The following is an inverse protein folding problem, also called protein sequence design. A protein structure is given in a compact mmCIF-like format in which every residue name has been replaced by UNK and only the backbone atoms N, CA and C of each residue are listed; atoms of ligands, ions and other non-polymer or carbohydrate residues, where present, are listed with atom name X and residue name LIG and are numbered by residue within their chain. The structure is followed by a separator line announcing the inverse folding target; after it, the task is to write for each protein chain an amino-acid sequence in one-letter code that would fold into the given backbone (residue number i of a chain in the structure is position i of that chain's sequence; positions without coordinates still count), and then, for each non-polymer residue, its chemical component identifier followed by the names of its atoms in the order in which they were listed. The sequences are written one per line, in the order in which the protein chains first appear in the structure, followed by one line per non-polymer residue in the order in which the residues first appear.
data_IF_313936913949
#
_entry.id   IF_313936913949
#
_cell.length_a   1.000
_cell.length_b   1.000
_cell.length_c   1.000
_cell.angle_alpha   90.00
_cell.angle_beta   90.00
_cell.angle_gamma   90.00
#
_symmetry.space_group_name_H-M   'P 1'
#
loop_
_entity.id
_entity.type
_entity.pdbx_description
1 polymer ?
#
# COMPACT_ATOMS: atom_id res chain seq x y z
N UNK A 1 -7.09 -1.84 30.17
CA UNK A 1 -5.84 -0.54 29.83
C UNK A 1 -5.87 -0.45 28.22
N UNK A 2 -5.43 0.83 28.51
CA UNK A 2 -4.89 1.26 27.05
C UNK A 2 -3.71 1.60 26.84
N UNK A 3 -3.35 0.39 25.97
CA UNK A 3 -1.94 0.13 25.61
C UNK A 3 -1.09 1.51 24.56
N UNK A 4 -1.61 2.29 24.16
CA UNK A 4 -1.21 3.38 23.68
C UNK A 4 -0.49 4.43 24.76
N UNK A 5 -1.04 4.59 25.76
CA UNK A 5 -0.64 5.45 26.70
C UNK A 5 0.93 5.25 27.13
N UNK A 6 1.66 6.19 27.08
CA UNK A 6 2.69 6.53 28.23
C UNK A 6 3.77 5.87 26.83
N UNK A 7 4.49 4.84 27.73
CA UNK A 7 5.66 4.21 27.26
C UNK A 7 5.58 3.52 25.83
N UNK A 8 4.85 3.23 25.62
CA UNK A 8 4.11 2.12 24.74
C UNK A 8 5.08 2.30 23.41
N UNK A 9 6.58 1.79 23.42
CA UNK A 9 7.11 2.30 22.12
C UNK A 9 7.35 1.00 21.03
N UNK A 10 6.80 0.23 21.31
CA UNK A 10 6.40 -1.28 20.41
C UNK A 10 5.27 -1.23 19.35
N UNK A 11 3.94 -0.01 20.26
CA UNK A 11 3.01 -0.37 19.25
C UNK A 11 2.92 1.03 18.54
N UNK A 12 2.81 0.87 17.12
CA UNK A 12 2.82 2.35 16.14
C UNK A 12 1.35 1.86 15.09
N UNK A 13 0.97 2.98 14.24
CA UNK A 13 0.14 2.38 13.58
C UNK A 13 0.39 3.35 11.82
N UNK A 14 0.36 1.81 11.12
CA UNK A 14 0.73 2.57 9.91
C UNK A 14 0.21 3.50 9.25
N UNK A 15 -1.33 3.94 9.29
CA UNK A 15 -1.71 5.17 8.90
C UNK A 15 -1.47 6.67 9.39
N UNK A 16 -0.49 6.63 10.29
CA UNK A 16 0.56 7.55 10.94
C UNK A 16 1.57 7.86 10.43
N UNK A 17 1.95 7.26 9.60
CA UNK A 17 2.88 7.32 9.27
C UNK A 17 3.38 8.14 8.15
N UNK A 18 2.18 8.48 7.45
CA UNK A 18 2.40 9.23 6.41
C UNK A 18 2.46 10.77 6.78
N UNK A 19 2.89 11.78 5.82
CA UNK A 19 2.71 12.82 5.75
C UNK A 19 1.60 13.34 4.45
N UNK A 20 0.66 14.01 5.08
CA UNK A 20 -0.65 14.45 3.75
C UNK A 20 -0.07 15.75 2.97
N UNK A 21 1.62 15.53 2.87
CA UNK A 21 2.04 16.65 1.59
C UNK A 21 2.05 16.05 0.12
N UNK A 22 2.13 14.48 0.11
CA UNK A 22 2.57 13.95 -0.83
C UNK A 22 1.17 13.10 -1.31
N UNK A 23 0.98 13.09 -2.96
CA UNK A 23 -0.20 12.34 -3.45
C UNK A 23 -0.13 11.16 -3.20
N UNK A 24 1.17 10.00 -3.31
CA UNK A 24 1.03 9.03 -2.63
C UNK A 24 2.58 8.91 -1.92
N UNK A 25 2.50 8.39 -0.82
CA UNK A 25 3.59 8.31 0.08
C UNK A 25 3.80 6.76 0.24
N UNK A 26 5.16 6.69 0.48
CA UNK A 26 5.86 5.09 0.77
C UNK A 26 6.75 5.36 1.86
N UNK A 27 6.67 4.41 3.00
CA UNK A 27 7.12 4.64 4.37
C UNK A 27 7.33 3.19 4.53
N UNK A 28 8.61 3.07 4.94
CA UNK A 28 9.47 1.57 5.03
C UNK A 28 8.71 1.25 6.02
N UNK A 29 8.02 0.20 6.73
CA UNK A 29 7.63 -0.66 7.77
C UNK A 29 8.46 -1.61 8.32
N UNK A 30 9.28 -2.56 7.50
CA UNK A 30 10.35 -3.40 8.05
C UNK A 30 10.73 -4.16 6.78
N UNK A 31 11.98 -4.23 7.24
CA UNK A 31 13.02 -4.59 6.17
C UNK A 31 13.61 -6.08 6.40
N UNK A 32 13.72 -7.12 6.09
CA UNK A 32 14.07 -8.73 6.31
C UNK A 32 14.82 -8.87 5.45
N UNK A 33 15.67 -10.08 5.62
CA UNK A 33 16.36 -10.71 4.85
C UNK A 33 15.77 -11.46 3.58
N UNK A 34 14.20 -11.83 4.04
CA UNK A 34 13.49 -12.36 2.73
C UNK A 34 12.81 -11.44 1.53
N UNK A 35 12.64 -10.07 2.55
CA UNK A 35 11.67 -9.07 1.79
C UNK A 35 11.93 -8.05 2.78
N UNK A 36 10.53 -6.96 2.43
CA UNK A 36 9.91 -5.81 2.87
C UNK A 36 9.01 -5.55 2.53
N UNK A 37 8.56 -4.33 3.86
CA UNK A 37 6.85 -4.28 3.79
C UNK A 37 7.39 -2.64 3.51
N UNK A 38 6.11 -1.99 2.87
CA UNK A 38 6.37 -0.68 2.41
C UNK A 38 4.77 -0.20 3.12
N UNK A 39 4.72 0.35 4.05
CA UNK A 39 3.31 1.23 4.16
C UNK A 39 3.36 2.31 2.91
N UNK A 40 1.66 2.14 2.05
CA UNK A 40 1.17 3.30 0.93
C UNK A 40 0.20 3.90 1.24
N UNK A 41 0.03 5.11 0.80
CA UNK A 41 -0.99 5.92 1.15
C UNK A 41 -0.84 6.64 -0.21
N UNK A 42 -2.32 6.35 -0.45
CA UNK A 42 -2.86 7.56 -1.75
C UNK A 42 -4.15 8.32 -1.22
N UNK A 43 -4.08 9.80 -1.83
CA UNK A 43 -4.80 10.77 -1.35
C UNK A 43 -5.46 10.63 -1.93
N UNK A 44 -7.01 11.06 -1.50
CA UNK A 44 -8.45 10.92 -2.54
C UNK A 44 -7.97 11.53 -4.18
N UNK A 45 -8.55 10.86 -4.90
CA UNK A 45 -8.04 11.47 -6.64
C UNK A 45 -7.11 11.09 -6.33
N UNK A 46 -5.80 10.37 -6.34
CA UNK A 46 -5.07 10.45 -7.19
C UNK A 46 -4.25 9.02 -7.39
N UNK A 47 -3.03 8.88 -7.73
CA UNK A 47 -2.65 7.56 -8.45
C UNK A 47 -1.30 7.19 -8.16
N UNK A 48 -1.43 5.85 -8.13
CA UNK A 48 0.59 5.26 -8.49
C UNK A 48 0.48 5.22 -10.48
N UNK A 49 1.35 5.76 -10.54
CA UNK A 49 1.30 5.64 -11.86
C UNK A 49 1.94 4.24 -12.41
N UNK A 50 2.11 4.24 -13.49
CA UNK A 50 1.95 2.97 -14.41
C UNK A 50 3.85 2.46 -14.42
N UNK A 51 4.01 1.86 -13.80
CA UNK A 51 5.28 0.76 -13.57
C UNK A 51 5.53 -0.96 -13.66
N UNK A 52 6.53 -0.68 -13.89
CA UNK A 52 6.83 -2.54 -13.30
C UNK A 52 7.58 -2.69 -12.21
N UNK A 53 7.62 -4.11 -11.70
CA UNK A 53 8.53 -4.56 -10.78
C UNK A 53 9.01 -5.60 -11.68
N UNK A 54 10.26 -6.02 -10.78
CA UNK A 54 11.46 -7.27 -11.35
C UNK A 54 11.27 -8.22 -10.38
N UNK A 55 10.80 -8.46 -9.29
CA UNK A 55 10.04 -9.55 -8.60
C UNK A 55 8.58 -9.56 -8.06
N UNK A 56 7.61 -10.82 -7.84
CA UNK A 56 6.78 -10.60 -7.13
C UNK A 56 6.24 -10.03 -6.19
N UNK A 57 5.51 -9.29 -6.25
CA UNK A 57 4.76 -8.41 -5.00
C UNK A 57 3.01 -8.62 -4.93
N UNK A 58 2.85 -8.61 -3.39
CA UNK A 58 1.74 -8.43 -2.78
C UNK A 58 1.43 -6.99 -2.64
N UNK A 59 0.18 -6.70 -3.00
CA UNK A 59 -0.42 -5.65 -2.52
C UNK A 59 -1.92 -5.69 -1.44
N UNK A 60 -1.75 -5.24 -0.32
CA UNK A 60 -3.24 -5.39 0.38
C UNK A 60 -3.58 -3.94 0.74
N UNK A 61 -4.77 -3.82 0.48
CA UNK A 61 -5.69 -3.11 0.95
C UNK A 61 -6.18 -3.09 2.29
N UNK A 62 -5.61 -1.99 3.43
CA UNK A 62 -6.42 -2.03 4.52
C UNK A 62 -7.34 -0.94 5.21
N UNK A 63 -7.14 -0.08 4.27
CA UNK A 63 -8.53 1.15 4.99
C UNK A 63 -8.75 1.44 3.24
N UNK A 64 -10.15 1.94 3.32
CA UNK A 64 -10.10 3.03 1.92
C UNK A 64 -10.55 2.17 1.08
N UNK A 65 -10.52 2.06 -0.50
CA UNK A 65 -10.76 1.53 -1.31
C UNK A 65 -9.57 1.95 -2.70
N UNK A 66 -8.91 1.24 -3.32
CA UNK A 66 -7.89 1.28 -4.01
C UNK A 66 -8.28 0.24 -5.39
N UNK A 67 -8.40 1.01 -6.28
CA UNK A 67 -8.46 -0.03 -8.10
C UNK A 67 -6.97 -0.70 -8.36
N UNK A 68 -6.53 -1.74 -8.63
CA UNK A 68 -5.85 -2.13 -8.99
C UNK A 68 -5.74 -2.54 -10.93
N UNK A 69 -5.14 -1.95 -11.47
CA UNK A 69 -5.29 -2.56 -13.03
C UNK A 69 -3.72 -2.66 -13.50
N UNK A 70 -3.97 -3.78 -14.40
CA UNK A 70 -2.71 -4.07 -15.67
C UNK A 70 -2.67 -4.29 -16.72
N UNK A 71 -1.87 -4.00 -17.62
CA UNK A 71 -2.08 -4.23 -19.03
C UNK A 71 -2.70 -5.44 -19.50
N UNK A 72 -2.62 -6.87 -18.45
CA UNK A 72 -3.09 -7.61 -18.98
C UNK A 72 -4.87 -7.79 -18.64
N UNK A 73 -5.30 -6.98 -18.63
CA UNK A 73 -6.74 -6.43 -18.56
C UNK A 73 -7.38 -6.63 -17.24
N UNK A 74 -6.80 -7.21 -16.01
CA UNK A 74 -7.11 -7.05 -14.51
C UNK A 74 -7.26 -5.71 -13.99
N UNK A 75 -8.16 -5.66 -13.50
CA UNK A 75 -9.35 -3.92 -13.01
C UNK A 75 -9.63 -4.75 -11.76
N UNK A 76 -9.29 -4.52 -10.53
CA UNK A 76 -9.77 -5.05 -8.87
C UNK A 76 -9.67 -3.70 -8.17
N UNK A 77 -11.61 -4.16 -7.92
CA UNK A 77 -11.72 -3.15 -6.46
C UNK A 77 -10.54 -3.89 -5.58
N UNK A 78 -10.23 -3.13 -4.73
CA UNK A 78 -9.70 -3.41 -3.56
C UNK A 78 -10.38 -2.37 -1.87
N UNK A 79 -10.74 -3.21 -1.42
CA UNK A 79 -11.47 -3.08 -0.32
C UNK A 79 -10.68 -3.74 0.85
N UNK A 80 -10.90 -2.87 2.86
CA UNK A 80 -10.21 -3.21 3.29
C UNK A 80 -9.76 -5.07 3.42
N UNK A 81 -8.47 -5.38 3.87
CA UNK A 81 -8.65 -7.10 3.67
C UNK A 81 -8.06 -8.03 2.59
N UNK A 82 -8.79 -6.57 1.24
CA UNK A 82 -8.62 -7.86 0.04
C UNK A 82 -7.45 -7.16 -0.44
N UNK A 83 -6.50 -8.40 -0.97
CA UNK A 83 -5.10 -7.91 -2.13
C UNK A 83 -4.88 -8.65 -3.18
N UNK A 84 -3.95 -8.32 -3.97
CA UNK A 84 -3.75 -8.52 -5.11
C UNK A 84 -2.19 -9.32 -5.44
N UNK A 85 -1.96 -9.88 -5.81
CA UNK A 85 -0.51 -10.64 -6.27
C UNK A 85 -0.54 -9.97 -7.95
N UNK A 86 1.06 -8.95 -7.42
CA UNK A 86 1.52 -8.21 -8.68
C UNK A 86 2.84 -8.97 -9.58
N UNK A 87 2.57 -9.86 -10.88
CA UNK A 87 3.49 -10.65 -11.53
C UNK A 87 4.61 -9.49 -11.77
N UNK A 88 5.87 -10.43 -11.75
CA UNK A 88 6.92 -9.52 -12.08
C UNK A 88 6.97 -8.91 -13.76
N UNK A 89 7.30 -7.94 -13.93
CA UNK A 89 7.59 -7.28 -15.67
C UNK A 89 6.28 -7.10 -16.06
N UNK A 90 5.20 -6.83 -15.20
CA UNK A 90 3.56 -6.57 -15.45
C UNK A 90 3.50 -5.20 -15.27
N UNK A 91 3.62 -4.32 -16.24
CA UNK A 91 2.87 -2.88 -16.08
C UNK A 91 1.44 -2.59 -15.62
N UNK A 92 1.52 -2.30 -14.52
CA UNK A 92 -0.07 -1.86 -13.46
C UNK A 92 0.09 -0.47 -12.85
N UNK A 93 -1.20 -0.43 -12.26
CA UNK A 93 -0.82 1.33 -11.81
C UNK A 93 -2.43 0.88 -10.88
N UNK A 94 -2.02 2.07 -9.94
CA UNK A 94 -3.12 1.65 -8.81
C UNK A 94 -3.95 2.94 -8.56
N UNK A 95 -4.94 3.60 -8.26
CA UNK A 95 -5.60 4.81 -8.26
C UNK A 95 -6.66 4.15 -6.90
N UNK A 96 -7.12 5.75 -6.70
CA UNK A 96 -8.16 5.87 -5.63
C UNK A 96 -8.91 6.96 -5.54
N UNK A 97 -9.63 7.02 -5.36
CA UNK A 97 -11.18 7.94 -5.51
C UNK A 97 -11.17 8.63 -4.17
N UNK A 98 -11.31 7.64 -2.95
CA UNK A 98 -11.63 8.18 -1.76
C UNK A 98 -10.39 8.25 -0.62
N UNK A 99 -9.54 7.90 -1.24
CA UNK A 99 -8.36 7.57 -0.47
C UNK A 99 -7.71 6.24 0.08
N UNK A 100 -7.04 5.82 0.35
CA UNK A 100 -6.05 4.44 0.68
C UNK A 100 -5.15 4.38 1.65
N UNK A 101 -4.92 3.26 2.65
CA UNK A 101 -4.25 2.77 3.19
C UNK A 101 -3.48 1.17 2.73
N UNK A 102 -2.51 1.15 1.92
CA UNK A 102 -2.26 -0.10 1.54
C UNK A 102 -0.74 -0.79 2.04
N UNK A 103 -0.31 -2.11 1.77
CA UNK A 103 1.09 -2.25 2.35
C UNK A 103 1.16 -3.11 0.97
N UNK A 104 2.99 -2.59 0.46
CA UNK A 104 3.74 -3.36 -0.62
C UNK A 104 4.44 -4.12 0.16
N UNK A 105 4.06 -5.51 -0.50
CA UNK A 105 5.07 -6.85 0.59
C UNK A 105 5.70 -7.21 -0.59
N UNK A 106 7.09 -7.66 -0.28
CA UNK A 106 7.89 -8.27 -1.53
C UNK A 106 9.24 -8.58 -1.53
#
# INVERSE_FOLDING_TARGET
MDSRSGNNQRRMNIQQLHSDSKDVSFVPVFKGEAGTVTAMKIQPGKKVEKHTTNIPALLVCLAGKAVYQDEKGFNETLLPGDYVKIEPMVVHWVESDSGSDLLLIK
#
